data_IF_854126017204
#
_entry.id   IF_854126017204
#
_cell.length_a   1.000
_cell.length_b   1.000
_cell.length_c   1.000
_cell.angle_alpha   90.00
_cell.angle_beta   90.00
_cell.angle_gamma   90.00
#
_symmetry.space_group_name_H-M   'P 1'
#
loop_
_entity.id
_entity.type
_entity.pdbx_description
1 polymer ?
#
# COMPACT_ATOMS: atom_id res chain seq x y z
N UNK A 1 -2.84 18.34 6.25
CA UNK A 1 -2.87 17.06 6.82
C UNK A 1 -2.43 15.93 6.55
N UNK A 2 -2.00 15.49 6.07
CA UNK A 2 -2.07 13.62 5.25
C UNK A 2 -3.22 12.74 6.03
N UNK A 3 -4.09 11.81 4.88
CA UNK A 3 -5.17 11.43 4.93
C UNK A 3 -4.65 10.42 5.94
N UNK A 4 -5.37 9.44 6.44
CA UNK A 4 -4.66 8.34 7.28
C UNK A 4 -4.69 7.23 6.24
N UNK A 5 -3.57 6.52 5.85
CA UNK A 5 -4.60 4.62 4.83
C UNK A 5 -4.53 3.94 5.84
N UNK A 6 -5.39 2.81 5.81
CA UNK A 6 -5.81 1.82 6.69
C UNK A 6 -6.22 1.01 6.06
N UNK A 7 -5.90 -0.56 6.14
CA UNK A 7 -6.14 -1.59 5.95
C UNK A 7 -7.52 -2.34 6.40
N UNK A 8 -8.34 -2.72 5.91
CA UNK A 8 -9.73 -2.75 6.62
C UNK A 8 -9.50 -4.80 6.79
N UNK A 9 -10.70 -5.36 7.47
CA UNK A 9 -10.59 -6.51 7.89
C UNK A 9 -10.53 -7.03 6.68
N UNK A 10 -11.48 -7.23 5.57
CA UNK A 10 -11.76 -7.77 3.68
C UNK A 10 -10.02 -7.49 3.34
N UNK A 11 -8.95 -6.93 3.80
CA UNK A 11 -8.05 -6.82 3.09
C UNK A 11 -7.45 -5.57 2.17
N UNK A 12 -8.52 -4.98 2.17
CA UNK A 12 -8.49 -3.42 1.46
C UNK A 12 -7.85 -2.73 2.06
N UNK A 13 -6.77 -1.97 1.53
CA UNK A 13 -5.88 -0.66 2.09
C UNK A 13 -6.75 0.48 1.17
N UNK A 14 -7.35 1.50 2.08
CA UNK A 14 -7.88 2.92 1.57
C UNK A 14 -6.95 3.69 1.83
N UNK A 15 -7.07 5.01 1.16
CA UNK A 15 -6.24 5.86 1.24
C UNK A 15 -6.52 7.30 2.58
N UNK A 16 -8.05 6.50 3.58
CA UNK A 16 -8.13 7.34 4.34
C UNK A 16 -9.33 6.00 5.52
N UNK A 17 -9.33 6.36 6.77
CA UNK A 17 -10.21 5.50 7.35
C UNK A 17 -11.69 5.63 7.25
N UNK A 18 -11.96 6.77 6.22
CA UNK A 18 -13.59 7.15 5.97
C UNK A 18 -14.31 6.24 5.13
N UNK A 19 -15.76 6.26 5.13
CA UNK A 19 -16.43 5.45 4.74
C UNK A 19 -16.21 5.68 3.14
N UNK A 20 -15.72 6.93 2.41
CA UNK A 20 -16.00 6.77 1.37
C UNK A 20 -14.55 6.95 0.76
N UNK A 21 -13.53 6.57 1.99
CA UNK A 21 -12.20 6.26 1.16
C UNK A 21 -12.12 5.57 -0.12
N UNK A 22 -11.26 5.98 -0.78
CA UNK A 22 -10.32 5.00 -2.24
C UNK A 22 -9.90 4.29 -1.92
N UNK A 23 -10.03 2.96 -2.69
CA UNK A 23 -9.31 1.77 -2.29
C UNK A 23 -8.41 1.82 -3.21
N UNK A 24 -6.89 1.57 -2.48
CA UNK A 24 -5.85 1.58 -3.24
C UNK A 24 -5.33 0.40 -3.63
N UNK A 25 -5.45 -0.75 -2.75
CA UNK A 25 -5.28 -2.13 -3.36
C UNK A 25 -5.02 -3.34 -2.44
N UNK A 26 -5.69 -4.32 -2.81
CA UNK A 26 -5.87 -6.14 -1.90
C UNK A 26 -4.46 -6.27 -1.22
N UNK A 27 -4.39 -6.43 -0.26
CA UNK A 27 -3.46 -7.51 0.42
C UNK A 27 -4.28 -8.72 0.62
N UNK A 28 -3.07 -9.71 0.39
CA UNK A 28 -3.38 -11.45 0.67
C UNK A 28 -3.65 -11.20 2.35
N UNK A 29 -4.36 -12.34 2.97
CA UNK A 29 -4.35 -12.62 4.66
C UNK A 29 -3.27 -13.20 5.30
N UNK A 30 -2.75 -13.62 4.51
CA UNK A 30 -1.61 -13.91 5.11
C UNK A 30 -0.20 -12.92 5.15
N UNK A 31 -0.53 -11.53 4.47
CA UNK A 31 0.37 -10.98 4.29
C UNK A 31 -0.47 -9.76 5.32
N UNK A 32 -1.33 -9.38 6.03
CA UNK A 32 -2.01 -8.40 6.78
C UNK A 32 -1.66 -8.05 8.18
N UNK A 33 -1.66 -9.31 8.87
CA UNK A 33 -0.28 -9.60 9.94
C UNK A 33 0.76 -9.27 10.12
N UNK A 34 1.36 -8.83 9.21
CA UNK A 34 2.90 -8.71 9.47
C UNK A 34 2.93 -7.78 8.16
N UNK A 35 1.88 -6.46 8.01
CA UNK A 35 1.75 -5.31 6.89
C UNK A 35 2.20 -4.06 8.07
N UNK A 36 3.43 -3.78 7.69
CA UNK A 36 4.21 -2.46 7.87
C UNK A 36 3.30 -1.03 7.64
N UNK A 37 3.29 -0.51 8.33
CA UNK A 37 2.38 1.02 8.27
C UNK A 37 4.16 2.38 8.35
N UNK A 38 4.58 3.06 7.80
CA UNK A 38 5.30 3.78 7.63
C UNK A 38 5.07 4.65 9.48
N UNK A 39 3.91 4.18 9.88
CA UNK A 39 3.73 4.71 11.21
C UNK A 39 3.96 3.69 12.27
N UNK A 40 4.13 2.25 11.99
CA UNK A 40 4.56 1.48 12.98
C UNK A 40 6.08 1.72 12.95
N UNK A 41 6.50 2.09 14.42
CA UNK A 41 7.84 1.61 15.17
C UNK A 41 8.23 0.56 14.83
N UNK A 42 7.89 -0.70 14.73
CA UNK A 42 8.19 -1.80 14.46
C UNK A 42 7.11 -3.07 14.05
N UNK A 43 7.33 -3.99 13.29
CA UNK A 43 5.71 -5.04 13.57
C UNK A 43 6.71 -6.29 13.70
N UNK A 44 5.98 -7.21 14.66
CA UNK A 44 7.12 -8.10 15.14
C UNK A 44 6.19 -9.52 14.62
N UNK A 45 6.20 -9.61 13.10
CA UNK A 45 5.96 -10.78 12.82
C UNK A 45 6.58 -11.89 11.97
N UNK A 46 6.25 -13.21 11.92
CA UNK A 46 6.96 -14.64 11.37
C UNK A 46 7.53 -13.83 9.90
N UNK A 47 6.64 -13.01 9.39
CA UNK A 47 6.75 -12.91 7.69
C UNK A 47 6.39 -11.06 7.66
N UNK A 48 7.42 -10.28 8.26
CA UNK A 48 6.99 -8.68 8.17
C UNK A 48 7.06 -8.36 6.40
N UNK A 49 6.16 -7.76 5.74
CA UNK A 49 5.45 -7.71 4.54
C UNK A 49 5.40 -6.04 4.28
N UNK A 50 6.72 -5.66 4.06
CA UNK A 50 6.86 -4.19 3.89
C UNK A 50 6.65 -3.82 2.15
N UNK A 51 5.83 -2.86 2.31
CA UNK A 51 5.24 -2.05 1.02
C UNK A 51 6.15 -0.92 0.65
N UNK A 52 7.12 -0.34 -0.46
CA UNK A 52 7.56 0.35 -1.13
C UNK A 52 6.66 1.54 -1.51
N UNK A 53 6.13 2.60 -0.98
CA UNK A 53 5.46 3.12 -1.24
C UNK A 53 6.05 4.67 -2.15
N UNK A 54 7.26 4.33 -2.66
CA UNK A 54 7.79 5.80 -2.59
C UNK A 54 7.64 6.32 -4.37
N UNK A 55 7.00 4.93 -5.22
CA UNK A 55 6.65 5.12 -6.22
C UNK A 55 5.14 4.64 -6.72
N UNK A 56 4.14 4.59 -5.28
CA UNK A 56 3.07 4.16 -5.78
C UNK A 56 2.40 5.49 -6.13
N UNK A 57 1.50 4.94 -7.11
CA UNK A 57 0.34 5.87 -8.02
C UNK A 57 -0.29 5.38 -8.11
N UNK A 58 -1.77 5.95 -7.71
CA UNK A 58 -3.06 5.50 -8.00
C UNK A 58 -3.60 6.73 -8.63
N UNK A 59 -5.12 6.17 -9.00
CA UNK A 59 -6.40 6.62 -9.38
C UNK A 59 -6.12 7.16 -11.10
N UNK A 60 -6.07 8.38 -11.57
CA UNK A 60 -6.21 8.33 -12.84
C UNK A 60 -4.51 8.39 -13.77
N UNK A 61 -3.51 8.61 -13.19
CA UNK A 61 -2.21 9.09 -13.14
C UNK A 61 -2.07 7.34 -12.68
N UNK A 62 -2.37 6.22 -12.60
CA UNK A 62 -1.70 5.18 -12.54
C UNK A 62 -0.81 4.63 -13.83
N UNK A 63 -0.79 4.92 -15.05
CA UNK A 63 -0.03 4.83 -15.67
C UNK A 63 1.40 5.39 -15.73
N UNK A 64 1.58 5.99 -14.85
CA UNK A 64 2.75 7.18 -14.48
C UNK A 64 3.65 5.80 -13.34
N UNK A 65 3.35 4.85 -13.00
CA UNK A 65 4.61 4.00 -11.94
C UNK A 65 4.74 3.02 -12.93
N UNK A 66 4.75 3.00 -14.32
CA UNK A 66 5.04 1.93 -15.01
C UNK A 66 6.54 2.91 -15.89
N UNK A 67 7.39 2.33 -15.70
CA UNK A 67 8.85 2.73 -16.02
C UNK A 67 9.12 1.85 -17.45
N UNK A 68 9.42 2.44 -18.47
CA UNK A 68 9.30 1.57 -19.74
C UNK A 68 10.69 0.55 -19.45
N UNK A 69 10.63 -0.78 -19.39
CA UNK A 69 12.15 -1.55 -19.74
C UNK A 69 12.75 -0.79 -20.29
N UNK A 70 14.22 -0.12 -19.53
CA UNK A 70 14.92 0.70 -20.04
C UNK A 70 16.05 -0.41 -20.63
N UNK A 71 15.85 -0.51 -22.24
CA UNK A 71 16.85 -1.44 -22.89
C UNK A 71 17.83 -1.01 -22.76
N UNK A 72 19.04 -1.87 -22.05
CA UNK A 72 20.57 -1.37 -21.43
C UNK A 72 20.68 -1.33 -23.44
N UNK A 73 21.72 -0.07 -23.67
CA UNK A 73 22.52 0.17 -24.75
C UNK A 73 24.15 -0.02 -24.22
#
# INVERSE_FOLDING_TARGET
>A
MQARKGLNMNGWLRDSHREDAKVLFWVPKENRGGFWFPRNTAVIHKTVTKIDFSKFVHGENWADCAKPAESDK
#
